data_IF_662210705985
#
_entry.id   IF_662210705985
#
_cell.length_a   1.000
_cell.length_b   1.000
_cell.length_c   1.000
_cell.angle_alpha   90.00
_cell.angle_beta   90.00
_cell.angle_gamma   90.00
#
_symmetry.space_group_name_H-M   'P 1'
#
loop_
_entity.id
_entity.type
_entity.pdbx_description
1 polymer ?
#
# COMPACT_ATOMS: atom_id res chain seq x y z
N UNK A 1 -1.69 8.94 0.96
CA UNK A 1 -2.82 8.12 1.53
C UNK A 1 -2.27 6.74 2.40
N UNK A 2 -1.37 6.04 1.58
CA UNK A 2 -0.71 4.96 2.12
C UNK A 2 0.56 5.00 3.45
N UNK A 3 1.05 6.12 3.12
CA UNK A 3 1.78 6.28 4.51
C UNK A 3 0.86 6.57 5.75
N UNK A 4 -0.20 7.35 5.58
CA UNK A 4 -1.47 7.55 7.01
C UNK A 4 -1.85 6.28 7.44
N UNK A 5 -1.76 5.16 6.56
CA UNK A 5 -2.86 4.13 6.37
C UNK A 5 -1.77 3.83 7.54
N UNK A 6 -0.13 3.16 7.39
CA UNK A 6 0.49 2.62 7.72
C UNK A 6 1.20 3.14 9.30
N UNK A 7 0.70 4.33 9.83
CA UNK A 7 0.92 5.51 10.80
C UNK A 7 -0.41 5.39 12.09
N UNK A 8 -1.82 4.89 11.30
CA UNK A 8 -2.86 4.32 11.57
C UNK A 8 -3.11 3.02 12.07
N UNK A 9 -2.70 2.26 11.34
CA UNK A 9 -2.85 0.51 11.47
C UNK A 9 -1.91 0.02 12.52
N UNK A 10 -0.74 0.78 12.90
CA UNK A 10 0.01 0.52 14.01
C UNK A 10 -0.22 1.11 15.06
N UNK A 11 -0.66 2.44 15.39
CA UNK A 11 -1.13 2.61 16.27
C UNK A 11 -2.56 2.27 16.67
N UNK A 12 -3.48 1.76 16.05
CA UNK A 12 -4.54 0.66 16.50
C UNK A 12 -4.02 -0.40 16.51
N UNK A 13 -3.40 -1.22 16.11
CA UNK A 13 -2.79 -2.73 16.57
C UNK A 13 -2.49 -2.60 17.79
N UNK A 14 -1.51 -1.39 18.44
CA UNK A 14 -0.72 -0.84 19.64
C UNK A 14 -2.08 -0.50 20.77
N UNK A 15 -2.98 0.20 20.26
CA UNK A 15 -4.14 0.50 20.88
C UNK A 15 -5.25 -0.96 21.72
N UNK A 16 -5.28 -2.33 20.41
CA UNK A 16 -5.73 -3.25 21.03
C UNK A 16 -4.73 -3.96 21.67
N UNK A 17 -3.47 -4.16 21.87
CA UNK A 17 -3.19 -5.15 22.60
C UNK A 17 -2.85 -4.66 24.24
N UNK A 18 -2.59 -3.44 23.51
CA UNK A 18 -2.29 -2.28 25.34
C UNK A 18 -3.99 -1.98 25.90
N UNK A 19 -5.02 -2.50 25.17
CA UNK A 19 -6.37 -2.04 25.62
C UNK A 19 -6.60 -0.41 25.91
N UNK A 20 -5.77 0.30 25.06
CA UNK A 20 -5.63 1.29 25.59
C UNK A 20 -6.15 2.35 24.46
N UNK A 21 -6.55 3.79 24.34
CA UNK A 21 -7.39 4.93 23.32
C UNK A 21 -6.17 5.07 22.78
N UNK A 22 -6.53 5.09 21.12
CA UNK A 22 -5.89 5.44 20.25
C UNK A 22 -6.17 6.92 19.79
N UNK A 23 -5.97 7.86 19.70
CA UNK A 23 -5.98 9.14 19.48
C UNK A 23 -5.51 9.15 18.09
N UNK A 24 -5.94 9.22 16.82
CA UNK A 24 -5.42 9.72 15.53
C UNK A 24 -6.03 10.82 14.64
N UNK A 25 -5.36 11.20 13.91
CA UNK A 25 -5.90 11.70 12.15
C UNK A 25 -7.18 10.82 11.55
N UNK A 26 -8.17 11.30 11.32
CA UNK A 26 -8.87 9.95 10.62
C UNK A 26 -8.22 10.16 9.61
N UNK A 27 -8.69 8.76 8.56
CA UNK A 27 -8.99 8.33 6.86
C UNK A 27 -9.59 8.62 6.56
N UNK A 28 -10.47 10.22 6.29
CA UNK A 28 -11.91 10.19 5.43
C UNK A 28 -12.01 9.32 4.44
N UNK A 29 -11.38 8.88 3.65
CA UNK A 29 -11.17 7.86 2.46
C UNK A 29 -11.57 6.02 2.89
N UNK A 30 -11.97 6.19 4.18
CA UNK A 30 -12.31 4.83 4.63
C UNK A 30 -13.36 5.39 5.66
N UNK A 31 -14.30 6.13 5.59
CA UNK A 31 -15.29 6.49 6.56
C UNK A 31 -14.51 7.19 8.48
N UNK A 32 -13.13 6.78 8.20
CA UNK A 32 -12.85 6.74 9.51
C UNK A 32 -12.62 7.91 10.18
N UNK A 33 -12.99 8.29 11.03
CA UNK A 33 -13.15 9.79 11.74
C UNK A 33 -12.13 10.06 12.40
N UNK A 34 -11.20 11.54 12.97
CA UNK A 34 -10.67 11.88 13.78
C UNK A 34 -10.80 11.69 15.02
N UNK A 35 -10.08 11.11 15.98
CA UNK A 35 -10.07 11.16 16.97
C UNK A 35 -9.53 11.74 18.20
N UNK A 36 -8.24 12.67 17.15
CA UNK A 36 -7.33 13.50 18.10
C UNK A 36 -8.46 14.97 18.59
N UNK A 37 -8.39 14.62 19.78
CA UNK A 37 -8.84 15.58 21.08
C UNK A 37 -7.50 16.54 21.40
N UNK A 38 -7.52 17.87 21.44
CA UNK A 38 -6.01 18.82 22.04
C UNK A 38 -5.48 17.82 22.95
N UNK A 39 -5.10 16.72 23.16
CA UNK A 39 -4.31 15.74 24.45
C UNK A 39 -2.92 15.95 24.18
N UNK A 40 -2.25 16.25 25.19
CA UNK A 40 -0.70 16.80 25.05
C UNK A 40 -0.76 15.13 25.27
N UNK A 41 1.00 14.23 24.56
CA UNK A 41 0.83 12.97 24.82
C UNK A 41 1.80 13.38 26.60
N UNK A 42 1.73 12.53 27.85
CA UNK A 42 2.37 12.48 28.78
C UNK A 42 3.95 12.13 28.80
N UNK A 43 4.84 12.41 28.90
CA UNK A 43 6.03 11.81 28.75
C UNK A 43 6.04 10.77 27.48
N UNK A 44 5.74 11.10 26.03
CA UNK A 44 5.76 10.12 25.14
C UNK A 44 7.19 9.49 24.79
N UNK A 45 6.92 8.04 24.24
CA UNK A 45 7.93 7.38 23.68
C UNK A 45 7.53 7.15 21.62
N UNK A 46 8.41 7.73 20.95
CA UNK A 46 8.19 8.09 20.23
C UNK A 46 8.59 6.66 19.22
N UNK A 47 8.15 6.37 18.25
CA UNK A 47 8.48 5.03 17.47
C UNK A 47 9.20 5.42 16.35
N UNK A 48 9.62 6.75 15.99
CA UNK A 48 11.05 7.02 14.82
C UNK A 48 12.27 6.82 15.79
N UNK A 49 12.50 7.09 17.40
CA UNK A 49 13.36 6.54 18.07
C UNK A 49 14.13 5.76 17.62
N UNK A 50 13.07 4.74 17.27
CA UNK A 50 13.10 2.84 16.98
C UNK A 50 13.98 2.53 15.78
N UNK A 51 14.12 3.68 14.78
CA UNK A 51 14.18 3.77 13.49
C UNK A 51 13.65 3.53 12.84
N UNK A 52 13.07 4.03 11.22
CA UNK A 52 12.06 4.52 10.37
C UNK A 52 10.73 3.66 10.25
N UNK A 53 11.53 1.91 10.31
CA UNK A 53 11.01 1.11 9.89
C UNK A 53 11.32 -0.42 10.88
N UNK A 54 12.31 -0.02 11.67
CA UNK A 54 12.22 -1.22 12.48
C UNK A 54 11.62 -0.95 14.12
N UNK A 55 10.76 -2.12 14.56
CA UNK A 55 10.26 -1.59 16.03
C UNK A 55 10.89 -2.42 16.79
N UNK A 56 11.21 -1.74 18.04
CA UNK A 56 11.30 -2.67 19.28
C UNK A 56 10.19 -2.97 19.95
N UNK A 57 9.21 -3.86 19.10
CA UNK A 57 7.73 -4.01 19.64
C UNK A 57 7.55 -4.31 20.96
N UNK A 58 8.66 -5.12 21.82
CA UNK A 58 8.14 -5.62 22.77
C UNK A 58 8.41 -4.36 24.57
N UNK A 59 8.88 -3.59 23.69
CA UNK A 59 9.30 -2.50 24.65
C UNK A 59 8.27 -1.24 24.78
N UNK A 60 7.35 -1.11 23.36
CA UNK A 60 6.51 -0.30 23.42
C UNK A 60 4.96 -1.20 23.93
N UNK A 61 5.25 -2.55 24.01
CA UNK A 61 4.41 -3.21 24.44
C UNK A 61 3.92 -2.95 26.01
N UNK A 62 5.37 -3.20 26.88
CA UNK A 62 5.47 -2.86 28.15
C UNK A 62 5.65 -1.58 28.48
N UNK A 63 5.61 -0.63 27.61
CA UNK A 63 5.55 0.86 28.47
C UNK A 63 4.27 1.38 28.97
N UNK A 64 4.48 2.04 29.92
CA UNK A 64 3.32 2.72 30.29
C UNK A 64 3.29 4.31 29.64
N UNK A 65 4.27 4.50 29.73
CA UNK A 65 4.36 6.01 28.49
C UNK A 65 3.51 5.86 27.33
N UNK A 66 2.72 7.06 26.90
CA UNK A 66 2.15 7.34 25.39
C UNK A 66 2.84 6.84 24.63
N UNK A 67 2.36 6.60 23.63
CA UNK A 67 3.39 6.02 22.56
C UNK A 67 2.91 7.55 21.01
N UNK A 68 3.89 7.77 20.48
CA UNK A 68 3.28 8.50 19.60
C UNK A 68 4.16 7.60 18.27
N UNK A 69 3.47 7.53 17.26
CA UNK A 69 3.35 7.08 15.98
C UNK A 69 3.86 8.17 14.97
N UNK A 70 5.16 8.46 14.97
CA UNK A 70 5.44 9.43 13.92
C UNK A 70 6.93 9.01 13.05
N UNK A 71 6.52 7.30 12.64
CA UNK A 71 7.55 6.41 11.75
C UNK A 71 6.08 5.77 10.78
N UNK A 72 6.46 5.47 9.42
CA UNK A 72 5.48 5.18 8.74
C UNK A 72 5.97 3.41 9.09
N UNK A 73 6.71 2.45 9.62
CA UNK A 73 7.14 1.62 9.77
C UNK A 73 7.09 0.04 8.70
N UNK A 74 7.24 0.90 7.41
CA UNK A 74 7.16 -0.09 6.26
C UNK A 74 7.86 -1.45 6.86
N UNK A 75 7.02 -2.65 7.29
CA UNK A 75 7.46 -3.84 7.33
C UNK A 75 6.52 -4.62 7.34
N UNK A 76 5.94 -5.43 6.85
CA UNK A 76 5.00 -6.50 6.83
C UNK A 76 5.14 -7.08 7.82
N UNK A 77 5.91 -7.65 8.27
CA UNK A 77 6.00 -8.58 9.56
C UNK A 77 4.95 -8.14 10.62
N UNK A 78 5.04 -6.52 10.61
CA UNK A 78 4.16 -6.21 11.74
C UNK A 78 2.56 -5.65 11.71
N UNK A 79 2.27 -6.04 10.42
CA UNK A 79 0.57 -6.32 9.58
C UNK A 79 0.46 -7.41 9.58
N UNK A 80 0.91 -8.26 9.02
CA UNK A 80 0.54 -9.77 8.36
C UNK A 80 -0.53 -10.40 9.46
N UNK A 81 -0.14 -10.95 10.87
CA UNK A 81 -1.00 -11.08 12.07
C UNK A 81 -2.21 -10.31 11.93
N UNK A 82 -2.09 -9.51 11.82
CA UNK A 82 -3.30 -8.39 12.14
C UNK A 82 -4.35 -8.20 10.81
N UNK A 83 -4.31 -8.52 9.72
CA UNK A 83 -4.77 -8.61 8.13
C UNK A 83 -6.31 -8.43 8.56
N UNK A 84 -6.81 -9.51 9.26
CA UNK A 84 -8.41 -9.47 9.07
C UNK A 84 -8.86 -8.54 10.22
N UNK A 85 -8.44 -7.95 11.28
CA UNK A 85 -8.87 -7.00 11.82
C UNK A 85 -7.96 -5.40 10.90
N UNK A 86 -7.67 -5.30 10.48
CA UNK A 86 -6.96 -4.42 9.59
C UNK A 86 -8.50 -3.92 8.41
N UNK A 87 -8.66 -5.13 7.71
CA UNK A 87 -9.86 -5.12 7.01
C UNK A 87 -11.04 -5.07 7.50
N UNK A 88 -11.17 -5.22 8.99
CA UNK A 88 -12.87 -5.06 9.46
C UNK A 88 -12.79 -3.32 9.67
N UNK A 89 -12.12 -2.73 10.37
CA UNK A 89 -11.57 -1.01 10.75
C UNK A 89 -11.68 -0.06 9.41
N UNK A 90 -10.96 -1.30 7.83
CA UNK A 90 -10.67 -0.14 7.08
C UNK A 90 -12.55 -0.36 6.36
N UNK A 91 -13.51 -0.82 6.69
CA UNK A 91 -14.52 -1.41 5.68
C UNK A 91 -14.32 -2.15 4.46
N UNK A 92 -13.20 -2.87 4.67
CA UNK A 92 -12.81 -3.73 3.23
C UNK A 92 -13.57 -4.95 3.61
N UNK A 93 -14.72 -4.95 2.42
CA UNK A 93 -15.38 -6.63 2.24
C UNK A 93 -14.85 -7.18 1.39
N UNK A 94 -14.87 -8.89 1.86
CA UNK A 94 -14.44 -9.67 1.10
C UNK A 94 -15.21 -10.02 -0.10
N UNK A 95 -15.25 -8.98 -1.38
CA UNK A 95 -16.21 -9.22 -2.40
C UNK A 95 -15.11 -10.11 -3.56
N UNK A 96 -16.10 -10.85 -4.09
CA UNK A 96 -15.41 -11.38 -5.54
C UNK A 96 -14.62 -10.48 -5.91
N UNK A 97 -13.22 -11.09 -6.76
CA UNK A 97 -12.66 -10.02 -7.86
C UNK A 97 -12.93 -10.28 -8.93
N UNK A 98 -13.51 -9.46 -10.08
CA UNK A 98 -14.11 -9.01 -11.10
C UNK A 98 -12.99 -9.38 -12.20
N UNK A 99 -12.99 -10.24 -12.83
CA UNK A 99 -12.08 -10.48 -14.16
C UNK A 99 -10.40 -11.42 -13.98
N UNK A 100 -10.91 -12.82 -14.46
CA UNK A 100 -9.46 -13.70 -14.09
C UNK A 100 -8.34 -13.14 -15.19
N UNK A 101 -8.54 -13.05 -16.27
CA UNK A 101 -7.74 -12.62 -17.37
C UNK A 101 -7.26 -11.46 -17.90
N UNK A 102 -6.95 -10.73 -16.50
CA UNK A 102 -6.89 -9.09 -16.66
C UNK A 102 -5.54 -8.54 -15.53
N UNK A 103 -4.30 -8.00 -15.80
CA UNK A 103 -3.36 -7.85 -14.85
C UNK A 103 -3.60 -6.17 -14.91
N UNK A 104 -3.88 -5.48 -13.36
CA UNK A 104 -4.14 -4.27 -13.04
C UNK A 104 -2.83 -4.07 -12.53
N UNK A 105 -1.57 -3.15 -13.50
CA UNK A 105 -0.71 -2.35 -12.91
C UNK A 105 -0.10 -1.35 -12.60
N UNK A 106 0.16 -1.06 -11.25
CA UNK A 106 -0.13 0.57 -10.97
C UNK A 106 1.06 0.82 -11.17
N UNK A 107 1.02 2.31 -11.56
CA UNK A 107 2.07 3.24 -12.20
C UNK A 107 2.79 4.44 -11.34
N UNK A 108 3.86 4.61 -10.16
CA UNK A 108 4.13 6.06 -9.62
C UNK A 108 5.07 6.59 -10.11
N UNK A 109 5.15 7.82 -11.00
CA UNK A 109 6.19 8.35 -11.24
C UNK A 109 6.00 9.78 -10.66
N UNK A 110 5.21 10.44 -9.54
CA UNK A 110 4.70 11.90 -10.13
C UNK A 110 6.26 12.57 -9.26
N UNK A 111 6.25 12.17 -7.74
CA UNK A 111 7.39 12.17 -6.77
C UNK A 111 8.75 11.42 -6.63
N UNK A 112 8.69 10.23 -7.43
CA UNK A 112 9.05 9.38 -7.10
C UNK A 112 10.32 9.48 -8.44
N UNK A 113 10.67 10.47 -9.33
CA UNK A 113 11.39 10.86 -9.97
C UNK A 113 12.48 11.51 -9.25
N UNK A 114 12.01 12.74 -8.11
CA UNK A 114 13.38 13.12 -7.61
C UNK A 114 13.73 12.51 -6.68
N UNK A 115 13.05 11.35 -5.87
CA UNK A 115 14.02 10.07 -5.27
C UNK A 115 14.48 8.76 -5.69
N UNK A 116 14.75 9.09 -7.05
CA UNK A 116 15.00 7.83 -7.57
C UNK A 116 14.15 6.75 -7.63
N UNK A 117 13.14 6.36 -7.30
CA UNK A 117 12.46 4.74 -6.67
C UNK A 117 11.38 4.42 -7.79
N UNK A 118 11.83 5.74 -8.99
CA UNK A 118 10.64 5.25 -10.32
C UNK A 118 11.28 3.79 -10.92
N UNK A 119 10.38 3.42 -11.40
CA UNK A 119 10.88 2.02 -12.52
C UNK A 119 10.89 1.94 -13.69
N UNK A 120 10.12 2.93 -14.55
CA UNK A 120 10.52 2.96 -15.72
C UNK A 120 9.80 2.56 -16.82
N UNK A 121 9.53 2.67 -17.75
CA UNK A 121 8.96 1.80 -18.93
C UNK A 121 9.55 0.45 -19.03
N UNK A 122 10.58 0.57 -19.04
CA UNK A 122 11.76 -0.63 -19.58
C UNK A 122 11.27 -1.83 -18.97
N UNK A 123 10.81 -1.70 -17.18
CA UNK A 123 10.36 -2.69 -16.43
C UNK A 123 9.41 -3.33 -16.47
N UNK A 124 8.09 -2.10 -16.65
CA UNK A 124 6.87 -2.38 -16.77
C UNK A 124 6.71 -2.97 -18.17
N UNK A 125 7.03 -3.20 -18.68
CA UNK A 125 7.01 -3.31 -20.65
C UNK A 125 7.64 -4.96 -20.27
N UNK A 126 8.76 -5.20 -19.74
CA UNK A 126 9.18 -6.56 -19.49
C UNK A 126 7.95 -7.65 -18.68
N UNK A 127 7.81 -6.48 -17.21
CA UNK A 127 7.28 -6.84 -16.48
C UNK A 127 5.79 -7.36 -17.40
N UNK A 128 4.84 -6.80 -17.86
CA UNK A 128 4.10 -7.42 -18.84
C UNK A 128 4.02 -7.99 -19.66
N UNK A 129 4.93 -8.25 -20.47
CA UNK A 129 5.65 -9.17 -21.02
C UNK A 129 5.48 -10.50 -20.74
N UNK A 130 6.09 -10.88 -19.73
CA UNK A 130 6.30 -11.61 -18.76
C UNK A 130 5.63 -12.47 -18.17
N UNK A 131 4.56 -11.32 -18.00
CA UNK A 131 2.95 -11.90 -16.92
C UNK A 131 2.62 -12.49 -18.12
N UNK A 132 2.19 -12.45 -19.32
CA UNK A 132 1.50 -13.54 -19.82
C UNK A 132 0.00 -13.00 -20.39
N UNK A 133 -0.40 -12.00 -19.11
CA UNK A 133 -1.73 -11.40 -19.72
C UNK A 133 -1.75 -10.07 -20.92
N UNK A 134 -2.77 -10.27 -21.75
CA UNK A 134 -2.99 -9.96 -23.18
C UNK A 134 -4.08 -8.47 -22.59
N UNK A 135 -4.72 -8.68 -21.54
CA UNK A 135 -5.60 -7.41 -21.31
C UNK A 135 -4.83 -6.70 -19.62
N UNK A 136 -4.77 -5.50 -20.17
CA UNK A 136 -3.65 -4.79 -19.31
C UNK A 136 -4.17 -3.28 -18.60
N UNK A 137 -4.76 -3.20 -17.55
CA UNK A 137 -5.27 -1.82 -16.89
C UNK A 137 -4.33 -1.32 -16.12
N UNK A 138 -3.67 0.45 -16.39
CA UNK A 138 -3.35 0.96 -15.58
C UNK A 138 -3.69 1.94 -14.78
N UNK A 139 -3.45 2.08 -13.89
CA UNK A 139 -3.40 2.58 -12.63
C UNK A 139 -2.49 3.49 -12.21
N UNK A 140 -2.56 4.85 -12.00
CA UNK A 140 -1.99 5.93 -11.99
C UNK A 140 -1.82 7.08 -11.84
N UNK A 141 -1.05 7.81 -10.99
CA UNK A 141 -0.96 9.11 -10.48
C UNK A 141 -0.78 10.54 -11.46
N UNK A 142 -0.62 9.70 -12.38
CA UNK A 142 0.43 10.93 -13.56
C UNK A 142 0.11 9.87 -15.09
N UNK A 143 -1.32 10.00 -15.46
CA UNK A 143 -1.44 9.54 -17.43
C UNK A 143 -0.84 10.34 -18.08
N UNK A 144 0.22 11.67 -18.22
CA UNK A 144 1.13 12.06 -18.68
C UNK A 144 2.43 11.83 -19.14
N UNK A 145 3.22 10.76 -17.94
CA UNK A 145 4.32 10.68 -17.91
C UNK A 145 4.49 9.67 -19.16
N UNK A 146 6.11 9.83 -19.36
CA UNK A 146 6.45 8.74 -20.90
C UNK A 146 6.14 7.35 -20.39
N UNK A 147 6.41 6.75 -19.47
CA UNK A 147 6.19 5.17 -19.01
C UNK A 147 4.72 4.89 -19.53
N UNK A 148 3.87 6.12 -18.94
CA UNK A 148 2.59 5.64 -18.90
C UNK A 148 2.13 5.27 -21.04
N UNK A 149 2.67 6.68 -21.07
CA UNK A 149 1.91 7.08 -22.93
C UNK A 149 2.96 6.05 -23.52
N UNK A 150 3.91 5.25 -23.13
CA UNK A 150 4.48 4.32 -23.90
C UNK A 150 3.35 3.07 -24.02
N UNK A 151 3.37 2.65 -22.80
CA UNK A 151 2.49 1.46 -22.14
C UNK A 151 1.06 1.83 -23.09
N UNK A 152 0.86 2.41 -23.17
CA UNK A 152 -0.56 2.88 -23.88
C UNK A 152 0.02 2.51 -25.61
N UNK A 153 0.90 2.96 -26.03
CA UNK A 153 1.06 2.81 -27.28
C UNK A 153 1.16 1.25 -27.22
N UNK A 154 1.71 0.54 -26.50
CA UNK A 154 2.09 -0.76 -26.86
C UNK A 154 0.57 -1.86 -26.17
N UNK A 155 -0.65 -0.76 -26.31
CA UNK A 155 -1.64 -1.63 -26.17
C UNK A 155 -2.26 -1.57 -25.07
N UNK A 156 -1.77 -1.13 -23.84
CA UNK A 156 -2.30 -1.02 -22.14
C UNK A 156 -3.71 -0.34 -22.60
N UNK A 157 -4.46 -0.73 -21.06
CA UNK A 157 -5.53 0.48 -21.26
C UNK A 157 -5.46 1.32 -19.91
N UNK A 158 -6.07 2.94 -19.85
CA UNK A 158 -5.16 3.73 -18.69
C UNK A 158 -7.06 3.43 -17.47
N UNK A 159 -6.89 2.92 -16.66
CA UNK A 159 -7.85 3.44 -15.72
C UNK A 159 -8.68 4.74 -15.40
N UNK A 160 -9.59 4.58 -16.49
CA UNK A 160 -10.78 5.86 -16.75
C UNK A 160 -12.13 6.02 -15.55
N UNK A 161 -11.67 5.31 -14.73
CA UNK A 161 -13.20 5.23 -13.90
C UNK A 161 -14.46 4.82 -14.41
N UNK A 162 -14.18 3.82 -15.20
CA UNK A 162 -15.73 3.71 -15.50
C UNK A 162 -15.79 2.20 -15.30
N UNK A 163 -14.47 1.46 -14.57
CA UNK A 163 -15.09 -0.19 -14.60
C UNK A 163 -15.71 -0.40 -13.14
N UNK A 164 -16.12 0.71 -12.09
CA UNK A 164 -17.02 0.61 -10.89
C UNK A 164 -18.01 0.81 -10.64
N UNK A 165 -18.77 0.35 -11.73
CA UNK A 165 -20.59 1.07 -11.84
C UNK A 165 -21.56 0.40 -10.69
N UNK A 166 -20.64 0.58 -9.44
CA UNK A 166 -21.55 0.10 -8.40
C UNK A 166 -20.88 1.05 -7.22
N UNK A 167 -20.19 2.06 -7.52
CA UNK A 167 -19.97 3.19 -6.51
C UNK A 167 -20.00 4.13 -6.88
N UNK A 168 -21.09 4.96 -7.22
CA UNK A 168 -21.40 6.02 -7.89
C UNK A 168 -21.38 6.90 -6.86
N UNK A 169 -21.65 6.41 -5.63
CA UNK A 169 -22.19 7.21 -4.28
C UNK A 169 -20.91 7.48 -3.78
N UNK A 170 -19.62 7.08 -3.51
CA UNK A 170 -18.50 7.19 -2.76
C UNK A 170 -17.57 8.01 -3.37
N UNK A 171 -17.58 8.63 -4.46
CA UNK A 171 -16.33 8.43 -5.77
C UNK A 171 -16.06 10.24 -6.69
N UNK A 172 -16.12 11.06 -5.34
CA UNK A 172 -15.83 12.42 -5.94
C UNK A 172 -13.73 12.34 -5.76
N UNK A 173 -13.47 11.12 -5.49
CA UNK A 173 -12.41 11.00 -5.24
C UNK A 173 -11.48 9.95 -5.94
N UNK A 174 -11.26 10.67 -6.87
CA UNK A 174 -10.16 9.63 -8.02
C UNK A 174 -9.02 8.74 -7.53
N UNK A 175 -8.64 8.98 -6.28
CA UNK A 175 -7.76 8.70 -5.67
C UNK A 175 -8.26 6.81 -4.85
N UNK A 176 -9.37 7.10 -4.40
CA UNK A 176 -10.15 6.41 -4.04
C UNK A 176 -10.74 5.14 -5.12
N UNK A 177 -11.09 5.23 -6.30
CA UNK A 177 -11.51 4.75 -7.04
C UNK A 177 -9.99 3.80 -7.57
N UNK A 178 -8.95 4.41 -7.92
CA UNK A 178 -7.67 3.62 -8.05
C UNK A 178 -7.60 2.62 -7.21
N UNK A 179 -7.68 3.04 -5.99
CA UNK A 179 -7.37 2.12 -4.65
C UNK A 179 -8.55 1.23 -4.96
N UNK A 180 -9.63 1.27 -4.73
CA UNK A 180 -10.53 0.04 -5.24
C UNK A 180 -10.37 -0.89 -6.84
N UNK A 181 -9.75 -0.11 -7.27
CA UNK A 181 -9.72 -0.80 -8.82
C UNK A 181 -8.52 -1.93 -8.21
N UNK A 182 -7.44 -1.54 -7.63
CA UNK A 182 -6.58 -2.25 -7.15
C UNK A 182 -6.90 -3.42 -6.32
N UNK A 183 -7.51 -2.96 -5.58
CA UNK A 183 -8.19 -3.65 -4.07
C UNK A 183 -8.51 -4.83 -4.59
N UNK A 184 -9.97 -4.37 -5.77
CA UNK A 184 -10.66 -5.60 -6.31
C UNK A 184 -9.80 -6.47 -7.62
N UNK A 185 -8.96 -6.08 -8.29
CA UNK A 185 -8.27 -7.11 -9.16
C UNK A 185 -7.86 -8.49 -8.62
N UNK A 186 -7.77 -9.30 -9.70
CA UNK A 186 -7.51 -10.59 -9.50
C UNK A 186 -5.72 -10.81 -9.66
N UNK A 187 -5.64 -9.88 -10.21
CA UNK A 187 -4.00 -10.04 -10.69
C UNK A 187 -3.44 -8.60 -10.81
N UNK A 188 -2.41 -8.00 -9.64
CA UNK A 188 -2.19 -7.00 -9.69
C UNK A 188 -0.62 -6.98 -9.83
N UNK A 189 -0.08 -5.76 -10.08
CA UNK A 189 1.54 -5.56 -10.39
C UNK A 189 1.65 -4.19 -9.52
N UNK A 190 2.34 -4.22 -8.65
CA UNK A 190 2.94 -3.31 -7.46
C UNK A 190 3.52 -2.76 -8.25
N UNK A 191 3.78 -1.12 -7.82
CA UNK A 191 5.16 0.19 -7.84
C UNK A 191 5.41 -0.23 -6.43
N UNK A 192 6.81 1.06 -6.53
CA UNK A 192 7.18 0.97 -5.03
C UNK A 192 6.78 1.84 -4.40
N UNK A 193 4.81 1.60 -3.96
CA UNK A 193 4.27 2.66 -3.49
C UNK A 193 3.70 1.89 -2.46
N UNK A 194 3.75 2.78 -1.20
CA UNK A 194 2.79 2.44 0.21
C UNK A 194 1.15 2.44 -0.50
N UNK A 195 0.96 3.02 -1.18
CA UNK A 195 -0.38 3.11 -1.83
C UNK A 195 -1.18 1.44 -2.54
N UNK A 196 -0.41 1.18 -3.49
CA UNK A 196 -0.69 -0.45 -4.20
C UNK A 196 -0.61 -1.43 -3.42
N UNK A 197 0.80 -0.82 -2.32
CA UNK A 197 0.64 -1.76 -1.44
C UNK A 197 -0.23 -2.05 -0.23
N UNK A 198 -1.13 -1.34 0.13
CA UNK A 198 -1.86 -1.92 1.03
C UNK A 198 -3.40 -2.15 0.10
N UNK A 199 -3.45 -1.90 -0.95
CA UNK A 199 -4.50 -2.25 -1.65
C UNK A 199 -4.22 -4.19 -2.39
N UNK A 200 -2.71 -4.50 -2.49
CA UNK A 200 -2.67 -5.64 -2.45
C UNK A 200 -2.79 -6.28 -1.20
N UNK A 201 -2.30 -6.38 0.23
CA UNK A 201 -2.45 -6.34 1.58
C UNK A 201 -3.91 -6.80 2.02
N UNK A 202 -5.06 -5.25 1.52
CA UNK A 202 -6.08 -6.05 1.96
C UNK A 202 -7.00 -6.54 1.12
N UNK A 203 -6.56 -7.15 0.22
CA UNK A 203 -7.57 -7.22 -1.09
C UNK A 203 -7.44 -8.87 -1.12
N UNK A 204 -7.89 -9.64 -1.61
CA UNK A 204 -8.17 -10.79 -2.11
C UNK A 204 -7.43 -10.93 -4.02
N UNK A 205 -6.30 -11.41 -3.71
CA UNK A 205 -5.67 -11.22 -5.17
C UNK A 205 -5.47 -12.80 -5.54
N UNK A 206 -4.97 -13.72 -6.74
CA UNK A 206 -4.29 -15.13 -7.00
C UNK A 206 -3.45 -14.70 -7.25
N UNK A 207 -2.79 -13.17 -8.17
CA UNK A 207 -1.20 -12.94 -8.67
C UNK A 207 -0.90 -11.94 -8.09
N UNK A 208 -0.13 -11.57 -7.16
CA UNK A 208 0.21 -10.09 -6.57
C UNK A 208 1.97 -10.34 -7.00
N UNK A 209 2.53 -9.63 -8.35
CA UNK A 209 3.97 -8.69 -8.63
C UNK A 209 4.46 -8.38 -7.75
N UNK A 210 5.40 -8.31 -7.37
CA UNK A 210 6.09 -7.54 -6.33
C UNK A 210 7.36 -6.49 -6.57
N UNK A 211 7.76 -5.09 -6.74
CA UNK A 211 8.82 -5.12 -7.94
C UNK A 211 10.10 -5.01 -7.02
N UNK A 212 11.20 -5.77 -6.84
CA UNK A 212 12.24 -5.76 -6.62
C UNK A 212 13.70 -5.32 -7.47
N UNK A 213 14.19 -4.41 -6.89
CA UNK A 213 15.62 -3.77 -7.57
C UNK A 213 16.37 -3.88 -6.97
N UNK A 214 18.04 -3.97 -7.36
CA UNK A 214 19.22 -4.27 -6.56
C UNK A 214 19.74 -2.93 -5.57
N UNK A 215 18.89 -1.17 -6.72
CA UNK A 215 19.53 -0.31 -6.23
C UNK A 215 18.79 -0.32 -4.85
N UNK A 216 18.97 1.16 -4.08
CA UNK A 216 18.35 2.04 -3.52
C UNK A 216 17.16 2.01 -3.37
N UNK A 217 16.15 1.26 -3.27
CA UNK A 217 14.59 1.30 -3.21
C UNK A 217 13.44 0.97 -1.97
N UNK A 218 12.40 1.42 -2.01
CA UNK A 218 11.65 1.16 -1.25
C UNK A 218 11.31 -0.55 -1.04
N UNK A 219 12.00 -1.21 -1.92
CA UNK A 219 11.92 -3.12 -1.91
C UNK A 219 13.24 -3.36 -2.27
N UNK A 220 14.26 -3.23 -1.55
CA UNK A 220 15.98 -4.13 -1.54
C UNK A 220 15.12 -5.40 -1.69
N UNK A 221 16.69 -6.09 -2.55
CA UNK A 221 16.18 -7.44 -2.44
C UNK A 221 16.79 -7.96 -1.08
N UNK A 222 17.87 -7.05 -0.57
CA UNK A 222 18.24 -7.75 0.70
C UNK A 222 18.02 -6.96 1.93
N UNK A 223 16.79 -6.27 2.31
CA UNK A 223 16.46 -5.27 3.30
C UNK A 223 16.98 -5.27 4.39
N UNK A 224 18.26 -4.33 4.80
CA UNK A 224 18.86 -4.47 6.48
C UNK A 224 17.87 -4.37 7.86
N UNK A 225 17.87 -3.81 8.75
CA UNK A 225 17.22 -4.31 10.24
C UNK A 225 16.36 -2.84 10.06
N UNK A 226 16.57 -1.90 9.38
CA UNK A 226 16.21 -0.35 9.04
C UNK A 226 15.61 -0.19 7.96
N UNK A 227 15.75 -0.68 7.03
CA UNK A 227 15.10 -0.83 5.53
C UNK A 227 13.70 -1.00 5.45
N UNK A 228 12.85 -0.73 4.62
CA UNK A 228 11.58 -1.00 3.93
C UNK A 228 11.55 -2.34 4.02
N UNK A 229 10.89 -3.08 4.28
CA UNK A 229 10.48 -4.69 4.12
C UNK A 229 8.95 -4.86 4.04
N UNK A 230 8.71 -4.15 2.69
CA UNK A 230 6.82 -4.52 2.35
C UNK A 230 6.34 -5.67 1.79
N UNK A 231 7.36 -7.07 1.45
CA UNK A 231 7.05 -8.16 1.05
C UNK A 231 6.29 -9.02 1.83
N UNK A 232 5.31 -9.53 1.65
CA UNK A 232 4.81 -10.63 2.32
C UNK A 232 4.05 -11.77 0.84
N UNK A 233 3.81 -13.11 1.43
CA UNK A 233 3.21 -13.55 0.77
C UNK A 233 1.99 -14.54 1.30
N UNK A 234 0.68 -14.54 0.63
CA UNK A 234 -0.40 -15.33 0.80
C UNK A 234 -0.18 -16.74 0.24
N UNK A 235 0.35 -16.79 -0.64
CA UNK A 235 0.37 -17.83 -1.43
C UNK A 235 0.10 -17.48 -2.92
N UNK A 236 -0.07 -16.28 -3.10
CA UNK A 236 -0.19 -15.69 -4.18
C UNK A 236 0.73 -14.83 -4.93
N UNK A 237 1.94 -14.56 -4.61
CA UNK A 237 2.69 -13.66 -4.53
C UNK A 237 4.19 -13.93 -5.12
N UNK A 238 4.76 -13.26 -6.36
CA UNK A 238 5.63 -13.47 -6.67
C UNK A 238 6.76 -12.33 -6.88
N UNK A 239 8.16 -12.37 -6.64
CA UNK A 239 8.76 -11.05 -7.08
C UNK A 239 9.57 -11.15 -8.28
N UNK A 240 9.39 -9.86 -8.94
CA UNK A 240 9.73 -9.70 -10.32
C UNK A 240 10.91 -8.78 -10.05
N UNK A 241 12.26 -9.20 -10.34
CA UNK A 241 13.62 -8.66 -10.15
C UNK A 241 13.98 -8.03 -11.59
N UNK A 242 14.63 -6.83 -11.25
CA UNK A 242 14.77 -6.09 -12.41
C UNK A 242 16.33 -5.89 -12.46
#
# INVERSE_FOLDING_TARGET
>A
MGNRMFQYALGYILSQEKKTVLYADGIPNFDISSTRSGMTPKDPIYTKSHGNNYLKYNELLNTERDIVVNSYVQRAQYYIPYRDMLKAILGVKNEPCINCDRLVVHIRETDYTQINCFLGYEYYHNLIKESGYSDIIIVTDNSKCDTVQRLMGDGCTLNTCGYVDKFEHICDNRAMMDFMTLLKSENIALSQSSFSWWAAFLGQHEKIIFPYTEQKSMWPLNPGKDDINLYFDFGSSQKFIK
#
